data_IF_518748619526
#
_entry.id   IF_518748619526
#
_cell.length_a   1.000
_cell.length_b   1.000
_cell.length_c   1.000
_cell.angle_alpha   90.00
_cell.angle_beta   90.00
_cell.angle_gamma   90.00
#
_symmetry.space_group_name_H-M   'P 1'
#
loop_
_entity.id
_entity.type
_entity.pdbx_description
1 polymer ?
#
# COMPACT_ATOMS: atom_id res chain seq x y z
N UNK A 1 -0.84 -13.86 -17.99
CA UNK A 1 -0.70 -12.88 -19.36
C UNK A 1 -1.12 -11.56 -19.25
N UNK A 2 -2.88 -11.74 -18.35
CA UNK A 2 -3.74 -10.71 -18.50
C UNK A 2 -3.05 -10.03 -17.26
N UNK A 3 -2.43 -10.21 -16.14
CA UNK A 3 -1.83 -10.41 -15.43
C UNK A 3 -1.19 -8.51 -15.22
N UNK A 4 -0.54 -8.29 -16.36
CA UNK A 4 -0.29 -7.13 -17.03
C UNK A 4 -1.11 -6.00 -17.18
N UNK A 5 -2.38 -6.32 -17.94
CA UNK A 5 -3.63 -5.48 -18.28
C UNK A 5 -3.92 -4.87 -17.00
N UNK A 6 -3.96 -6.02 -15.92
CA UNK A 6 -4.47 -5.58 -15.12
C UNK A 6 -3.84 -4.83 -13.75
N UNK A 7 -2.62 -4.79 -13.59
CA UNK A 7 -1.28 -3.84 -13.78
C UNK A 7 -1.60 -2.30 -14.29
N UNK A 8 -2.00 -2.41 -15.38
CA UNK A 8 -1.62 -1.19 -16.11
C UNK A 8 -3.02 -0.32 -15.37
N UNK A 9 -4.38 -1.52 -15.64
CA UNK A 9 -5.21 -0.42 -15.06
C UNK A 9 -5.41 0.19 -14.15
N UNK A 10 -4.91 -0.83 -12.67
CA UNK A 10 -4.81 -0.27 -11.46
C UNK A 10 -3.54 0.89 -11.27
N UNK A 11 -2.70 0.37 -11.60
CA UNK A 11 -1.76 1.61 -11.42
C UNK A 11 -2.30 3.12 -12.00
N UNK A 12 -3.09 2.94 -13.41
CA UNK A 12 -3.57 4.65 -14.15
C UNK A 12 -4.59 5.12 -12.96
N UNK A 13 -5.54 4.14 -12.53
CA UNK A 13 -6.40 4.36 -11.59
C UNK A 13 -6.21 5.12 -10.15
N UNK A 14 -4.59 4.49 -9.65
CA UNK A 14 -4.30 4.93 -8.84
C UNK A 14 -3.11 6.51 -9.03
N UNK A 15 -2.80 6.36 -10.18
CA UNK A 15 -1.85 7.42 -10.38
C UNK A 15 -2.13 8.44 -9.78
N UNK A 16 -3.07 9.25 -9.62
CA UNK A 16 -3.74 10.60 -9.68
C UNK A 16 -3.36 11.16 -7.79
N UNK A 17 -4.12 9.83 -7.30
CA UNK A 17 -3.94 10.08 -5.64
C UNK A 17 -3.58 8.58 -5.22
N UNK A 18 -2.62 8.72 -4.16
CA UNK A 18 -2.22 7.66 -3.81
C UNK A 18 -3.40 6.96 -2.56
N UNK A 19 -4.17 7.48 -2.08
CA UNK A 19 -5.09 7.36 -1.18
C UNK A 19 -6.12 7.07 -1.50
N UNK A 20 -6.53 7.52 -2.60
CA UNK A 20 -7.73 7.08 -3.87
C UNK A 20 -8.12 6.05 -3.89
N UNK A 21 -9.52 5.53 -3.50
CA UNK A 21 -10.27 4.47 -3.06
C UNK A 21 -11.05 3.88 -4.23
N UNK A 22 -10.67 2.70 -4.85
CA UNK A 22 -11.39 2.65 -6.23
C UNK A 22 -12.59 1.81 -5.41
N UNK A 23 -13.95 2.16 -6.03
CA UNK A 23 -15.48 1.80 -5.35
C UNK A 23 -15.70 0.28 -6.14
N UNK A 24 -16.90 -0.21 -5.50
CA UNK A 24 -17.04 -1.40 -5.91
C UNK A 24 -18.19 -1.55 -7.20
N UNK A 25 -18.08 -0.20 -7.40
CA UNK A 25 -19.16 0.12 -9.03
C UNK A 25 -17.86 0.49 -10.23
N UNK A 26 -16.66 0.65 -9.76
CA UNK A 26 -15.54 1.60 -10.42
C UNK A 26 -15.17 0.03 -10.94
N UNK A 27 -14.98 -0.99 -10.03
CA UNK A 27 -14.53 -2.39 -10.41
C UNK A 27 -15.55 -3.16 -11.42
N UNK A 28 -16.76 -2.66 -11.22
CA UNK A 28 -17.47 -3.39 -12.16
C UNK A 28 -17.72 -2.76 -13.55
N UNK A 29 -17.82 -1.58 -14.15
CA UNK A 29 -17.72 -0.55 -14.94
C UNK A 29 -16.20 -1.11 -15.75
N UNK A 30 -15.04 -1.49 -14.98
CA UNK A 30 -13.86 -2.07 -15.77
C UNK A 30 -13.70 -3.04 -16.22
N UNK A 31 -14.26 -4.08 -15.14
CA UNK A 31 -14.65 -5.35 -15.80
C UNK A 31 -15.78 -5.68 -17.20
N UNK A 32 -16.59 -5.00 -17.32
CA UNK A 32 -17.59 -4.42 -18.15
C UNK A 32 -16.73 -4.42 -19.54
N UNK A 33 -15.69 -3.11 -19.51
CA UNK A 33 -14.80 -2.64 -20.28
C UNK A 33 -14.18 -3.65 -20.80
N UNK A 34 -13.43 -4.72 -19.85
CA UNK A 34 -12.34 -5.29 -20.52
C UNK A 34 -12.97 -6.18 -20.91
N UNK A 35 -14.47 -6.74 -20.94
CA UNK A 35 -15.10 -8.10 -21.56
C UNK A 35 -15.38 -7.27 -22.59
N UNK A 36 -15.66 -6.05 -23.35
CA UNK A 36 -16.11 -5.18 -24.33
C UNK A 36 -15.04 -5.45 -24.89
N UNK A 37 -13.96 -4.89 -24.96
CA UNK A 37 -12.37 -5.38 -25.97
C UNK A 37 -12.72 -6.54 -26.17
N UNK A 38 -12.38 -7.17 -25.17
CA UNK A 38 -12.48 -9.26 -24.81
C UNK A 38 -13.68 -9.80 -24.68
N UNK A 39 -14.26 -10.02 -25.82
CA UNK A 39 -15.42 -10.94 -25.40
C UNK A 39 -15.43 -12.06 -25.17
N UNK A 40 -14.18 -12.78 -25.65
CA UNK A 40 -14.15 -13.78 -24.99
C UNK A 40 -13.53 -14.22 -23.25
N UNK A 41 -14.03 -13.27 -22.53
CA UNK A 41 -13.38 -12.88 -21.62
C UNK A 41 -14.91 -13.05 -20.48
N UNK A 42 -14.12 -13.33 -18.95
CA UNK A 42 -15.51 -13.96 -18.06
C UNK A 42 -15.52 -12.62 -17.53
N UNK A 43 -16.33 -12.05 -17.18
CA UNK A 43 -16.22 -10.41 -16.24
C UNK A 43 -15.69 -10.69 -14.66
N UNK A 44 -16.48 -12.04 -14.55
CA UNK A 44 -16.46 -12.57 -12.68
C UNK A 44 -15.08 -12.58 -12.63
N UNK A 45 -14.40 -13.40 -13.29
CA UNK A 45 -13.01 -12.77 -13.61
C UNK A 45 -12.22 -11.62 -12.68
N UNK A 46 -12.66 -11.03 -13.50
CA UNK A 46 -11.86 -9.50 -13.20
C UNK A 46 -12.83 -8.85 -11.67
N UNK A 47 -13.56 -9.27 -11.67
CA UNK A 47 -14.41 -8.87 -10.40
C UNK A 47 -15.34 -9.19 -10.67
N UNK A 48 -16.26 -9.62 -9.15
CA UNK A 48 -17.16 -10.07 -8.35
C UNK A 48 -17.67 -9.74 -7.30
N UNK A 49 -18.78 -10.03 -6.02
CA UNK A 49 -18.58 -10.05 -5.23
C UNK A 49 -20.03 -10.91 -4.66
N UNK A 50 -19.70 -11.26 -3.67
CA UNK A 50 -20.06 -12.73 -2.76
C UNK A 50 -20.72 -11.71 -1.17
N UNK A 51 -21.71 -12.41 -0.93
CA UNK A 51 -22.26 -12.04 0.48
C UNK A 51 -21.86 -12.66 1.39
N UNK A 52 -20.84 -12.47 2.60
CA UNK A 52 -20.94 -13.60 3.88
C UNK A 52 -21.37 -12.56 4.44
N UNK A 53 -21.69 -14.49 5.72
CA UNK A 53 -22.50 -14.02 7.18
C UNK A 53 -21.64 -13.78 7.83
N UNK A 54 -21.35 -12.76 8.74
CA UNK A 54 -20.66 -12.11 10.06
C UNK A 54 -20.85 -13.13 11.40
N UNK A 55 -20.46 -12.99 12.24
CA UNK A 55 -20.31 -13.63 13.40
C UNK A 55 -21.62 -12.54 14.24
N UNK A 56 -21.78 -11.75 14.17
CA UNK A 56 -23.02 -10.75 14.72
C UNK A 56 -23.85 -10.94 13.86
N UNK A 57 -24.28 -12.24 13.21
CA UNK A 57 -25.28 -12.26 12.28
C UNK A 57 -25.38 -11.26 10.91
N UNK A 58 -24.84 -10.35 10.65
CA UNK A 58 -25.03 -9.49 9.41
C UNK A 58 -24.35 -9.99 8.53
N UNK A 59 -24.79 -9.45 7.25
CA UNK A 59 -23.74 -9.38 5.83
C UNK A 59 -22.93 -8.82 5.49
N UNK A 60 -21.72 -8.89 5.22
CA UNK A 60 -20.98 -8.50 4.47
C UNK A 60 -20.99 -8.81 3.21
N UNK A 61 -20.85 -7.31 2.02
CA UNK A 61 -20.05 -7.72 0.67
C UNK A 61 -18.83 -7.71 0.51
N UNK A 62 -18.36 -8.85 -0.17
CA UNK A 62 -16.85 -9.17 -0.41
C UNK A 62 -16.49 -9.37 -1.40
N UNK A 63 -15.25 -8.65 -2.26
CA UNK A 63 -14.87 -8.56 -3.15
C UNK A 63 -13.95 -9.74 -3.43
N UNK A 64 -13.90 -9.68 -4.66
CA UNK A 64 -13.09 -11.24 -5.07
C UNK A 64 -12.82 -10.53 -6.92
N UNK A 65 -11.94 -11.22 -7.20
CA UNK A 65 -11.64 -11.03 -8.79
C UNK A 65 -9.98 -10.67 -8.73
N UNK A 66 -9.59 -10.54 -10.36
CA UNK A 66 -8.06 -10.20 -10.32
C UNK A 66 -8.19 -8.50 -10.05
N UNK A 67 -9.26 -8.15 -10.50
CA UNK A 67 -8.55 -6.10 -10.20
C UNK A 67 -8.62 -5.59 -8.68
N UNK A 68 -9.79 -6.46 -8.10
CA UNK A 68 -9.67 -6.29 -6.32
C UNK A 68 -8.17 -7.09 -6.26
N UNK A 69 -8.26 -8.69 -6.06
CA UNK A 69 -6.71 -8.48 -5.54
C UNK A 69 -5.52 -7.76 -5.97
N UNK A 70 -5.14 -7.08 -7.01
CA UNK A 70 -4.33 -6.63 -7.55
C UNK A 70 -4.24 -4.76 -6.66
N UNK A 71 -5.38 -4.53 -6.43
CA UNK A 71 -5.68 -3.05 -5.89
C UNK A 71 -5.05 -3.47 -4.60
N UNK A 72 -5.79 -4.25 -3.77
CA UNK A 72 -5.63 -4.55 -2.25
C UNK A 72 -4.16 -4.87 -2.10
N UNK A 73 -3.70 -5.76 -2.95
CA UNK A 73 -1.99 -6.06 -2.79
C UNK A 73 -1.05 -4.85 -3.10
N UNK A 74 -1.72 -3.80 -4.18
CA UNK A 74 -0.31 -2.60 -4.42
C UNK A 74 -0.55 -1.64 -2.90
N UNK A 75 -2.26 -1.85 -2.58
CA UNK A 75 -2.21 -1.20 -1.29
C UNK A 75 -1.29 -1.57 -0.25
N UNK A 76 -1.23 -3.01 -0.05
CA UNK A 76 -0.13 -3.72 0.99
C UNK A 76 0.58 -3.17 0.41
N UNK A 77 1.54 -3.31 -0.38
CA UNK A 77 2.84 -2.78 -0.50
C UNK A 77 3.31 -1.55 -0.36
N UNK A 78 2.18 -0.57 -0.47
CA UNK A 78 2.26 0.97 -0.10
C UNK A 78 2.22 1.06 0.96
N UNK A 79 1.86 0.52 1.95
CA UNK A 79 1.73 0.16 3.19
C UNK A 79 2.96 0.01 4.03
N UNK A 80 3.56 -1.20 3.46
CA UNK A 80 4.82 -1.74 3.57
C UNK A 80 5.94 -0.63 3.67
N UNK A 81 5.79 0.19 2.51
CA UNK A 81 6.70 0.89 2.26
C UNK A 81 6.46 2.59 2.60
N UNK A 82 5.40 2.59 3.28
CA UNK A 82 5.64 3.75 4.33
C UNK A 82 4.93 4.76 3.82
N UNK A 83 4.14 4.78 2.23
CA UNK A 83 3.64 5.77 1.29
C UNK A 83 2.42 5.81 1.84
N UNK A 84 1.41 4.71 2.50
CA UNK A 84 0.15 4.89 3.10
C UNK A 84 0.54 4.17 4.62
N UNK A 85 -0.24 5.12 5.54
CA UNK A 85 -0.55 5.00 6.83
C UNK A 85 -1.22 3.41 7.03
N UNK A 86 -0.05 2.78 8.13
CA UNK A 86 -0.49 1.39 8.66
C UNK A 86 -1.14 1.50 9.10
N UNK A 87 -2.57 0.73 9.49
CA UNK A 87 -3.57 0.31 10.95
C UNK A 87 -3.15 -0.17 12.10
N UNK A 88 -1.58 -0.49 12.19
CA UNK A 88 -0.81 -0.54 13.38
C UNK A 88 -0.56 0.28 14.15
N UNK A 89 -0.47 1.61 14.12
CA UNK A 89 0.09 3.01 14.61
C UNK A 89 -1.09 4.18 14.25
N UNK A 90 -1.78 4.58 14.68
CA UNK A 90 -2.36 5.75 15.58
C UNK A 90 -1.88 6.65 16.40
N UNK A 91 -0.30 5.64 16.77
CA UNK A 91 0.42 6.95 17.35
C UNK A 91 0.97 7.95 16.59
N UNK A 92 -0.15 8.70 16.48
CA UNK A 92 0.75 10.38 16.02
C UNK A 92 1.53 11.04 17.22
N UNK A 93 2.68 10.30 17.11
CA UNK A 93 3.95 11.48 17.38
C UNK A 93 4.00 12.34 16.89
N UNK A 94 2.98 13.33 17.21
CA UNK A 94 3.32 14.61 17.83
C UNK A 94 5.22 14.63 18.08
N UNK A 95 5.86 14.83 17.98
CA UNK A 95 7.01 15.29 17.72
C UNK A 95 7.18 16.44 18.31
N UNK A 96 6.82 16.78 19.07
CA UNK A 96 6.84 17.66 20.10
C UNK A 96 7.72 17.28 20.95
N UNK A 97 8.95 17.43 20.59
CA UNK A 97 10.29 17.09 21.50
C UNK A 97 10.42 17.56 23.37
N UNK A 98 10.16 16.66 23.67
CA UNK A 98 9.98 17.44 25.21
C UNK A 98 11.48 17.68 25.47
N UNK A 99 11.78 19.11 25.74
CA UNK A 99 12.87 19.51 26.14
C UNK A 99 13.04 18.63 27.78
N UNK A 100 13.25 17.70 27.47
CA UNK A 100 14.01 16.84 28.80
C UNK A 100 15.17 17.27 29.05
N UNK A 101 15.77 17.71 29.92
CA UNK A 101 17.33 17.23 30.12
C UNK A 101 18.12 16.08 29.39
N UNK A 102 18.85 15.86 28.72
CA UNK A 102 19.43 14.64 27.70
C UNK A 102 20.59 14.69 28.77
N UNK A 103 20.96 13.62 29.94
CA UNK A 103 21.58 13.26 30.02
C UNK A 103 22.97 13.08 29.39
N UNK A 104 24.09 13.83 29.09
CA UNK A 104 25.28 14.28 28.16
C UNK A 104 26.00 12.70 28.21
N UNK A 105 26.03 12.10 29.04
CA UNK A 105 26.82 10.67 28.83
C UNK A 105 25.87 9.56 27.07
N UNK A 106 24.88 9.99 27.10
CA UNK A 106 24.34 8.89 25.61
C UNK A 106 24.98 9.58 24.61
N UNK A 107 25.17 10.56 24.47
CA UNK A 107 25.85 11.13 23.20
C UNK A 107 27.77 11.22 23.25
N UNK A 108 27.90 10.32 23.78
CA UNK A 108 29.45 10.34 23.74
C UNK A 108 30.17 9.05 23.15
N UNK A 109 29.31 8.21 22.45
CA UNK A 109 29.87 7.98 21.67
C UNK A 109 29.63 8.65 20.06
N UNK A 110 29.20 9.65 19.66
CA UNK A 110 29.21 10.55 18.49
C UNK A 110 29.87 11.19 18.48
N UNK A 111 30.69 11.35 19.69
CA UNK A 111 32.06 12.56 19.58
C UNK A 111 33.38 11.72 19.07
N UNK A 112 33.51 10.78 19.39
CA UNK A 112 34.92 9.74 18.33
C UNK A 112 34.30 9.39 17.54
N UNK A 113 33.59 9.37 16.99
CA UNK A 113 33.52 9.00 15.59
C UNK A 113 33.40 9.92 14.17
N UNK A 114 33.78 11.28 14.65
CA UNK A 114 33.89 12.37 14.14
C UNK A 114 35.61 12.34 13.01
N UNK A 115 36.27 11.71 13.55
CA UNK A 115 37.70 11.63 13.09
C UNK A 115 38.00 10.94 11.76
N UNK A 116 38.22 12.14 10.66
CA UNK A 116 38.20 10.88 8.85
C UNK A 116 39.47 10.00 8.86
N UNK A 117 39.20 9.00 7.86
CA UNK A 117 40.29 8.34 7.48
C UNK A 117 41.48 8.86 6.77
N UNK A 118 42.14 9.35 7.08
CA UNK A 118 42.99 10.08 6.16
C UNK A 118 44.04 8.98 6.11
N UNK A 119 44.31 8.81 4.54
CA UNK A 119 45.52 8.35 4.08
C UNK A 119 45.82 6.74 4.31
N UNK A 120 45.19 5.45 3.92
CA UNK A 120 46.07 4.74 3.19
C UNK A 120 47.45 4.87 2.37
N UNK A 121 48.59 4.80 2.58
CA UNK A 121 49.76 5.17 1.93
C UNK A 121 50.04 3.86 1.18
N UNK A 122 50.02 3.30 0.26
CA UNK A 122 50.47 2.33 -0.15
C UNK A 122 52.04 2.24 -0.20
N UNK A 123 52.43 1.27 0.59
CA UNK A 123 54.17 0.74 0.04
C UNK A 123 53.99 -0.57 -0.22
#
# INVERSE_FOLDING_TARGET
MRDKLVKVIIENEVANDVDERISTERFGMLSNEIVSIFPTEIKETYFSFSFKRKKDGTWAKIGSGKLYRKFYNNRRDMRHSGLLPSKLCSSQSNQTIPIGDADDNELAWLKNAVEPWTDVVRL
#
